data_IF_520119709847
#
_entry.id   IF_520119709847
#
_cell.length_a   1.000
_cell.length_b   1.000
_cell.length_c   1.000
_cell.angle_alpha   90.00
_cell.angle_beta   90.00
_cell.angle_gamma   90.00
#
_symmetry.space_group_name_H-M   'P 1'
#
loop_
_entity.id
_entity.type
_entity.pdbx_description
1 polymer ?
#
# COMPACT_ATOMS: atom_id res chain seq x y z
N UNK A 1 26.08 -20.67 13.83
CA UNK A 1 24.90 -20.04 14.28
C UNK A 1 24.99 -18.79 12.39
N UNK A 2 24.56 -19.38 11.55
CA UNK A 2 24.85 -18.93 10.65
C UNK A 2 23.94 -17.47 10.37
N UNK A 3 23.94 -16.12 9.97
CA UNK A 3 22.67 -15.11 9.97
C UNK A 3 22.35 -14.65 8.91
N UNK A 4 20.83 -15.52 9.14
CA UNK A 4 19.75 -15.59 8.03
C UNK A 4 19.55 -14.32 6.99
N UNK A 5 21.00 -14.49 5.75
CA UNK A 5 20.78 -12.50 4.93
C UNK A 5 18.93 -12.81 4.56
N UNK A 6 18.27 -12.07 5.72
CA UNK A 6 16.66 -11.38 5.21
C UNK A 6 17.07 -10.83 3.91
N UNK A 7 16.77 -11.68 2.98
CA UNK A 7 16.75 -11.33 1.54
C UNK A 7 15.72 -9.63 1.66
N UNK A 8 16.89 -8.66 0.71
CA UNK A 8 16.08 -7.13 0.45
C UNK A 8 14.66 -7.28 0.19
N UNK A 9 13.35 -6.24 0.94
CA UNK A 9 12.24 -6.59 0.17
C UNK A 9 11.92 -6.33 -1.10
N UNK A 10 11.20 -6.60 -2.17
CA UNK A 10 11.23 -6.52 -3.89
C UNK A 10 11.13 -4.90 -3.66
N UNK A 11 10.22 -4.60 -2.91
CA UNK A 11 10.06 -2.74 -2.94
C UNK A 11 11.06 -1.83 -2.76
N UNK A 12 12.13 -2.17 -2.31
CA UNK A 12 13.70 -1.81 -1.65
C UNK A 12 14.72 -2.33 -3.05
N UNK A 13 14.47 -3.38 -4.08
CA UNK A 13 14.88 -3.32 -4.86
C UNK A 13 15.36 -1.97 -5.86
N UNK A 14 15.94 -1.97 -6.67
CA UNK A 14 16.16 -0.83 -7.78
C UNK A 14 15.53 -0.96 -8.74
N UNK A 15 15.32 -2.26 -9.29
CA UNK A 15 14.70 -2.73 -10.56
C UNK A 15 13.27 -2.30 -10.09
N UNK A 16 12.74 -2.95 -8.95
CA UNK A 16 11.23 -2.58 -8.95
C UNK A 16 10.66 -0.83 -8.74
N UNK A 17 11.74 0.02 -7.73
CA UNK A 17 12.10 1.13 -7.80
C UNK A 17 11.50 1.65 -9.27
N UNK A 18 12.74 1.26 -10.39
CA UNK A 18 12.11 2.16 -11.60
C UNK A 18 10.86 1.39 -12.17
N UNK A 19 10.81 0.14 -12.38
CA UNK A 19 9.19 0.00 -12.44
C UNK A 19 8.25 0.63 -12.35
N UNK A 20 8.43 1.36 -10.94
CA UNK A 20 7.20 2.01 -10.30
C UNK A 20 7.22 3.31 -10.20
N UNK A 21 8.17 3.99 -10.99
CA UNK A 21 8.58 5.30 -10.95
C UNK A 21 8.53 5.84 -9.59
N UNK A 22 9.24 5.20 -8.55
CA UNK A 22 9.44 4.93 -7.43
C UNK A 22 7.94 5.08 -6.54
N UNK A 23 7.19 4.55 -6.84
CA UNK A 23 5.70 4.79 -6.40
C UNK A 23 5.54 3.48 -5.54
N UNK A 24 6.33 2.41 -6.02
CA UNK A 24 6.60 1.24 -5.03
C UNK A 24 5.06 0.31 -4.87
N UNK A 25 3.87 0.85 -5.95
CA UNK A 25 2.68 0.47 -5.97
C UNK A 25 2.22 0.25 -7.51
N UNK A 26 1.18 -0.41 -7.78
CA UNK A 26 0.50 -0.49 -9.05
C UNK A 26 -0.40 1.13 -9.58
N UNK A 27 -0.19 1.57 -10.55
CA UNK A 27 -0.57 2.34 -10.71
C UNK A 27 -0.22 4.10 -10.59
N UNK A 28 0.78 4.26 -9.92
CA UNK A 28 1.59 5.58 -9.57
C UNK A 28 0.70 6.09 -8.98
N UNK A 29 1.28 7.45 -9.41
CA UNK A 29 0.97 8.71 -8.87
C UNK A 29 -0.30 8.84 -9.60
N UNK A 30 -1.09 8.41 -10.91
CA UNK A 30 -2.03 8.70 -11.75
C UNK A 30 -3.08 8.29 -10.70
N UNK A 31 -3.37 6.80 -10.23
CA UNK A 31 -4.27 6.36 -9.42
C UNK A 31 -4.06 6.64 -8.17
N UNK A 32 -3.08 7.27 -7.62
CA UNK A 32 -3.26 8.18 -6.50
C UNK A 32 -4.23 9.34 -6.84
N UNK A 33 -4.08 10.16 -7.56
CA UNK A 33 -4.69 11.55 -8.58
C UNK A 33 -6.25 10.92 -8.57
N UNK A 34 -6.34 9.85 -8.94
CA UNK A 34 -7.84 9.41 -9.37
C UNK A 34 -8.74 9.06 -7.62
N UNK A 35 -8.14 8.51 -6.67
CA UNK A 35 -8.25 8.25 -5.62
C UNK A 35 -8.80 9.62 -4.66
N UNK A 36 -7.22 10.60 -4.87
CA UNK A 36 -7.73 12.14 -4.24
C UNK A 36 -8.91 12.78 -4.70
N UNK A 37 -8.68 12.77 -5.92
CA UNK A 37 -10.31 12.95 -6.82
C UNK A 37 -11.60 12.67 -5.89
N UNK A 38 -12.07 11.56 -5.28
CA UNK A 38 -12.96 11.11 -4.35
C UNK A 38 -13.13 11.76 -3.37
N UNK A 39 -11.84 11.49 -2.98
CA UNK A 39 -11.68 12.09 -1.12
C UNK A 39 -12.05 13.60 -1.46
N UNK A 40 -11.67 14.43 -2.40
CA UNK A 40 -12.29 15.66 -2.48
C UNK A 40 -11.79 16.75 -1.60
N UNK A 41 -10.39 16.30 -1.04
CA UNK A 41 -9.40 17.55 -0.29
C UNK A 41 -9.95 18.93 -0.30
N UNK A 42 -9.88 19.72 0.93
CA UNK A 42 -9.74 20.90 0.74
C UNK A 42 -8.42 21.27 0.91
N UNK A 43 -8.06 22.60 0.22
CA UNK A 43 -6.75 23.09 1.04
C UNK A 43 -6.73 23.65 2.24
N UNK A 44 -5.18 22.99 2.68
CA UNK A 44 -4.51 23.15 3.97
C UNK A 44 -5.21 21.90 5.23
N UNK A 45 -5.83 20.88 4.65
CA UNK A 45 -6.20 19.68 5.36
C UNK A 45 -5.53 18.92 5.57
N UNK A 46 -5.13 18.44 7.11
CA UNK A 46 -4.38 17.42 7.73
C UNK A 46 -4.39 16.30 7.12
N UNK A 47 -3.26 15.46 6.04
CA UNK A 47 -3.70 14.39 5.39
C UNK A 47 -2.31 13.37 5.96
N UNK A 48 -2.73 12.44 6.16
CA UNK A 48 -1.62 11.48 6.59
C UNK A 48 -1.29 10.36 6.05
N UNK A 49 -0.05 10.23 5.32
CA UNK A 49 0.16 9.28 4.40
C UNK A 49 0.80 8.31 5.20
N UNK A 50 0.45 7.08 5.32
CA UNK A 50 0.57 6.01 6.24
C UNK A 50 1.56 5.03 5.49
N UNK A 51 2.16 4.63 5.18
CA UNK A 51 3.53 3.84 4.59
C UNK A 51 3.64 4.94 3.76
N UNK A 52 4.52 5.92 3.86
CA UNK A 52 4.90 6.97 2.69
C UNK A 52 6.18 7.00 1.88
N UNK A 53 6.65 5.50 2.62
CA UNK A 53 7.67 4.76 1.74
C UNK A 53 8.78 6.66 1.58
N UNK A 54 9.28 6.39 -0.11
CA UNK A 54 10.25 7.57 -0.24
C UNK A 54 9.02 8.94 -0.41
N UNK A 55 8.04 8.92 -0.33
CA UNK A 55 7.50 10.33 -0.23
C UNK A 55 6.85 10.95 -1.60
N UNK A 56 6.66 10.19 -2.15
CA UNK A 56 6.18 10.33 -3.67
C UNK A 56 4.61 11.16 -3.72
N UNK A 57 3.69 10.08 -2.96
CA UNK A 57 2.21 10.95 -2.75
C UNK A 57 2.33 11.83 -1.77
N UNK A 58 3.41 12.11 -0.65
CA UNK A 58 3.79 13.13 -0.04
C UNK A 58 3.73 14.68 -0.67
N UNK A 59 4.77 14.33 -1.83
CA UNK A 59 4.84 15.38 -2.86
C UNK A 59 4.00 15.88 -3.18
N UNK A 60 2.79 15.08 -4.04
CA UNK A 60 1.66 15.04 -4.87
C UNK A 60 0.67 15.91 -3.67
N UNK A 61 0.36 15.25 -2.43
CA UNK A 61 -0.34 16.26 -1.28
C UNK A 61 -0.11 17.91 -1.06
N UNK A 62 1.10 18.00 -1.09
CA UNK A 62 2.10 19.03 -0.77
C UNK A 62 1.52 20.08 -2.02
N UNK A 63 1.54 19.60 -3.39
CA UNK A 63 1.70 20.39 -4.27
C UNK A 63 -0.25 20.64 -4.83
N UNK A 64 -0.91 19.82 -3.92
CA UNK A 64 -2.26 20.21 -3.99
C UNK A 64 -2.77 21.11 -2.99
N UNK A 65 -1.38 22.10 -1.80
CA UNK A 65 -2.13 22.57 -1.05
C UNK A 65 -2.79 22.07 0.21
N UNK A 66 -2.64 20.79 0.52
CA UNK A 66 -2.23 20.34 1.74
C UNK A 66 -1.43 20.22 2.89
N UNK A 67 -2.09 20.25 3.93
CA UNK A 67 -0.95 19.79 4.59
C UNK A 67 -0.70 17.93 5.78
N UNK A 68 0.36 17.44 4.55
CA UNK A 68 0.48 15.97 4.67
C UNK A 68 1.69 15.94 5.72
N UNK A 69 1.52 14.97 6.62
CA UNK A 69 2.37 13.78 7.43
C UNK A 69 2.55 12.91 6.79
N UNK A 70 4.11 12.47 7.15
CA UNK A 70 3.98 10.85 6.28
C UNK A 70 4.48 9.85 7.43
N UNK A 71 4.28 8.59 7.37
CA UNK A 71 4.56 8.17 8.39
C UNK A 71 5.08 6.53 7.56
N UNK A 72 6.46 6.01 7.80
CA UNK A 72 6.75 4.73 7.63
C UNK A 72 7.47 3.96 8.60
N UNK A 73 7.98 2.52 8.41
CA UNK A 73 8.41 1.99 9.73
C UNK A 73 10.29 1.68 9.44
N UNK A 74 10.27 1.95 7.66
CA UNK A 74 11.58 2.16 7.68
C UNK A 74 12.20 3.43 7.53
N UNK A 75 13.46 3.21 8.22
CA UNK A 75 13.85 4.65 8.60
C UNK A 75 14.88 4.90 7.18
N UNK A 76 15.28 3.87 6.13
CA UNK A 76 15.92 4.33 4.95
C UNK A 76 14.77 4.73 3.99
N UNK A 77 13.81 4.25 3.94
CA UNK A 77 12.46 4.84 3.10
C UNK A 77 12.33 7.11 4.06
N UNK A 78 12.04 7.07 4.99
CA UNK A 78 12.03 8.17 5.74
C UNK A 78 13.29 8.87 5.03
N UNK A 79 14.34 8.31 4.99
CA UNK A 79 15.37 9.62 4.73
C UNK A 79 15.23 10.02 3.31
N UNK A 80 14.82 8.93 2.56
CA UNK A 80 14.75 9.49 1.15
C UNK A 80 13.67 10.46 0.92
N UNK A 81 12.34 10.40 2.09
CA UNK A 81 11.24 11.03 1.92
C UNK A 81 11.42 12.63 1.96
N UNK A 82 12.11 12.56 3.21
CA UNK A 82 13.00 13.75 3.96
C UNK A 82 14.03 14.56 2.65
N UNK A 83 14.63 13.99 1.87
CA UNK A 83 15.50 14.63 1.02
C UNK A 83 14.78 14.83 -0.31
N UNK A 84 13.40 14.20 -0.61
CA UNK A 84 12.62 14.70 -1.53
C UNK A 84 11.89 15.54 -1.52
N UNK A 85 11.36 15.89 -0.14
CA UNK A 85 10.62 16.73 1.04
C UNK A 85 11.40 17.65 1.68
N UNK A 86 12.11 18.79 1.99
CA UNK A 86 11.88 19.60 3.12
C UNK A 86 10.71 20.18 3.85
N UNK A 87 10.76 19.68 5.26
CA UNK A 87 9.50 20.62 5.77
C UNK A 87 8.44 20.05 6.16
N UNK A 88 8.36 18.40 5.30
CA UNK A 88 6.61 17.55 5.33
C UNK A 88 7.42 16.66 7.22
N UNK A 89 6.57 16.64 7.88
CA UNK A 89 6.99 16.17 9.13
C UNK A 89 7.22 14.14 8.67
N UNK A 90 7.75 14.05 9.31
CA UNK A 90 7.93 12.41 9.22
C UNK A 90 8.25 11.20 10.29
N UNK A 91 7.13 10.55 10.77
CA UNK A 91 7.09 9.57 11.64
C UNK A 91 7.67 8.62 11.45
N UNK A 92 8.50 7.94 12.53
CA UNK A 92 8.95 6.17 12.12
C UNK A 92 7.23 5.55 13.07
N UNK A 93 6.65 4.48 12.37
CA UNK A 93 5.36 3.95 12.90
C UNK A 93 5.02 2.89 12.35
N UNK A 94 3.94 2.09 13.11
CA UNK A 94 3.22 1.12 11.89
C UNK A 94 1.92 1.21 12.20
N UNK A 95 1.23 0.88 11.22
CA UNK A 95 -0.49 0.83 11.18
C UNK A 95 -1.26 0.52 12.42
N UNK A 96 -0.68 -0.24 13.19
CA UNK A 96 -0.87 -1.02 14.39
C UNK A 96 -1.31 0.14 15.57
N UNK A 97 -0.50 1.07 15.68
CA UNK A 97 -0.42 1.98 16.69
C UNK A 97 0.14 3.66 16.26
N UNK A 98 -0.99 4.04 15.75
CA UNK A 98 -0.17 5.66 15.25
C UNK A 98 -0.27 6.59 16.37
N UNK A 99 1.53 7.74 15.82
CA UNK A 99 1.57 8.10 16.68
C UNK A 99 0.96 9.59 16.92
N UNK A 100 -0.47 9.72 16.18
CA UNK A 100 -0.95 11.04 16.12
C UNK A 100 -2.23 10.68 17.85
N UNK A 101 -2.83 11.69 17.79
CA UNK A 101 -3.61 12.26 18.66
C UNK A 101 -5.40 11.59 18.24
N UNK A 102 -6.73 11.43 18.70
CA UNK A 102 -7.51 11.04 18.45
C UNK A 102 -8.31 12.19 17.50
N UNK A 103 -8.81 12.19 16.71
CA UNK A 103 -9.60 13.20 16.20
C UNK A 103 -8.62 14.15 15.21
N UNK A 104 -7.79 13.72 14.51
CA UNK A 104 -6.43 14.90 14.51
C UNK A 104 -6.46 15.04 13.00
N UNK A 105 -7.18 14.14 11.98
CA UNK A 105 -6.64 14.30 10.77
C UNK A 105 -8.09 14.28 10.06
N UNK A 106 -8.10 14.95 8.67
CA UNK A 106 -9.10 15.44 7.84
C UNK A 106 -8.86 14.02 7.23
N UNK A 107 -7.88 13.42 6.71
CA UNK A 107 -7.42 12.17 5.87
C UNK A 107 -6.69 11.15 5.89
N UNK A 108 -6.63 10.30 5.31
CA UNK A 108 -5.57 8.97 5.50
C UNK A 108 -5.32 8.95 3.94
N UNK A 109 -4.12 8.61 3.84
CA UNK A 109 -3.82 7.67 2.15
C UNK A 109 -2.66 6.43 2.99
N UNK A 110 -3.54 4.92 2.34
CA UNK A 110 -2.66 4.54 2.91
C UNK A 110 -2.55 3.31 1.67
N UNK A 111 -1.73 3.00 0.83
CA UNK A 111 -1.43 2.50 -0.35
C UNK A 111 -0.27 1.37 -0.70
N UNK A 112 -0.84 0.09 -0.62
CA UNK A 112 -0.43 -0.62 -0.58
C UNK A 112 0.48 -1.41 0.63
N UNK A 113 0.10 -1.12 2.15
CA UNK A 113 0.47 -1.30 3.10
C UNK A 113 -0.74 -1.65 4.15
N UNK A 114 -1.72 -1.85 4.28
CA UNK A 114 -2.57 -2.65 5.11
C UNK A 114 -2.59 -3.89 4.71
N UNK A 115 -2.17 -4.92 3.74
CA UNK A 115 -1.75 -6.07 3.27
C UNK A 115 -0.48 -6.56 4.27
N UNK A 116 0.48 -5.38 4.49
CA UNK A 116 1.53 -6.16 4.87
C UNK A 116 0.95 -5.70 6.74
N UNK A 117 0.25 -5.57 7.37
CA UNK A 117 -0.15 -5.54 8.68
C UNK A 117 -0.15 -7.12 8.99
N UNK A 118 -0.05 -7.55 10.00
CA UNK A 118 -0.40 -8.35 11.11
C UNK A 118 -1.59 -8.78 11.87
N UNK A 119 -2.18 -7.17 12.17
CA UNK A 119 -3.34 -7.08 12.45
C UNK A 119 -4.16 -6.12 11.87
N UNK A 120 -4.82 -6.42 10.48
CA UNK A 120 -5.21 -5.29 9.73
C UNK A 120 -6.75 -5.05 10.62
N UNK A 121 -7.34 -5.42 11.59
CA UNK A 121 -8.49 -4.71 12.43
C UNK A 121 -8.03 -3.61 13.25
N UNK A 122 -6.75 -4.35 13.67
CA UNK A 122 -5.88 -3.10 14.67
C UNK A 122 -5.95 -1.93 13.80
N UNK A 123 -5.22 -1.86 12.74
CA UNK A 123 -4.61 -1.01 12.29
C UNK A 123 -6.05 -0.15 11.46
N UNK A 124 -7.23 -0.50 11.34
CA UNK A 124 -8.05 0.17 10.48
C UNK A 124 -8.96 0.86 11.82
N UNK A 125 -8.95 0.44 12.94
CA UNK A 125 -9.22 0.90 13.97
C UNK A 125 -8.25 2.24 14.29
N UNK A 126 -6.85 2.35 14.39
CA UNK A 126 -6.32 3.49 15.01
C UNK A 126 -6.71 4.51 13.48
N UNK A 127 -6.36 3.75 12.22
CA UNK A 127 -7.34 4.82 11.33
C UNK A 127 -8.64 5.92 11.67
N UNK A 128 -9.31 4.62 11.89
CA UNK A 128 -10.71 5.42 12.49
C UNK A 128 -10.13 6.44 13.39
N UNK A 129 -9.70 6.00 14.76
CA UNK A 129 -9.55 6.84 15.91
C UNK A 129 -9.01 8.24 15.33
N UNK A 130 -7.97 8.24 14.33
CA UNK A 130 -7.22 9.28 14.31
C UNK A 130 -7.80 10.25 13.30
N UNK A 131 -8.63 9.60 12.18
CA UNK A 131 -9.64 10.73 11.48
C UNK A 131 -10.66 11.58 12.39
N UNK A 132 -10.57 12.65 12.21
CA UNK A 132 -12.27 13.41 12.28
C UNK A 132 -13.34 12.94 12.16
N UNK A 133 -14.60 12.87 12.90
CA UNK A 133 -15.79 12.87 12.11
C UNK A 133 -15.88 13.22 10.56
N UNK A 134 -16.54 12.29 9.58
CA UNK A 134 -16.38 13.14 8.55
C UNK A 134 -15.16 13.09 7.58
N UNK A 135 -13.86 12.54 8.47
CA UNK A 135 -12.71 12.31 8.10
C UNK A 135 -12.26 11.01 6.75
N UNK A 136 -11.69 11.33 5.72
CA UNK A 136 -11.51 10.37 4.60
C UNK A 136 -10.56 9.81 4.25
N UNK A 137 -10.73 8.00 4.43
CA UNK A 137 -9.63 7.13 3.91
C UNK A 137 -9.58 6.99 2.49
N UNK A 138 -8.60 6.72 1.76
CA UNK A 138 -8.28 6.48 0.52
C UNK A 138 -7.52 5.42 0.64
N UNK A 139 -7.97 4.38 0.27
CA UNK A 139 -7.27 2.70 0.68
C UNK A 139 -7.36 1.76 -0.68
N UNK A 140 -5.72 1.75 -1.03
CA UNK A 140 -5.60 0.92 -1.95
C UNK A 140 -4.56 -0.35 -2.16
N UNK A 141 -5.14 -1.53 -2.07
CA UNK A 141 -4.34 -2.43 -2.08
C UNK A 141 -3.94 -3.97 -2.66
N UNK A 142 -3.57 -4.47 -2.91
CA UNK A 142 -3.54 -6.12 -3.33
C UNK A 142 -4.84 -6.80 -2.92
N UNK A 143 -5.31 -7.19 -3.82
CA UNK A 143 -6.80 -8.32 -3.23
C UNK A 143 -6.34 -9.97 -3.59
N UNK A 144 -7.55 -10.32 -3.46
CA UNK A 144 -7.01 -11.96 -3.86
C UNK A 144 -8.62 -11.82 -4.65
N UNK A 145 -8.44 -12.60 -5.88
CA UNK A 145 -9.71 -13.00 -6.84
C UNK A 145 -10.18 -14.05 -6.28
N UNK A 146 -11.89 -14.18 -6.04
CA UNK A 146 -12.73 -15.31 -5.80
C UNK A 146 -12.50 -16.71 -6.65
N UNK A 147 -12.37 -17.53 -6.16
CA UNK A 147 -11.45 -19.00 -6.46
C UNK A 147 -10.20 -18.98 -6.42
N UNK A 148 -9.19 -18.13 -5.58
CA UNK A 148 -7.83 -18.94 -5.63
C UNK A 148 -7.54 -19.18 -3.84
N UNK A 149 -7.21 -20.75 -3.73
CA UNK A 149 -7.21 -20.74 -2.31
C UNK A 149 -6.08 -20.93 -2.42
N UNK A 150 -4.89 -20.15 -0.67
CA UNK A 150 -3.73 -20.11 -0.74
C UNK A 150 -2.96 -19.44 0.24
N UNK A 151 -2.72 -19.33 1.57
CA UNK A 151 -1.35 -18.69 1.97
C UNK A 151 -0.28 -18.75 1.44
N UNK A 152 0.30 -17.33 1.54
CA UNK A 152 2.00 -17.30 0.89
C UNK A 152 2.09 -16.54 -0.08
N UNK A 153 2.12 -15.72 0.10
CA UNK A 153 3.05 -14.38 -1.05
C UNK A 153 4.36 -13.81 -0.18
N UNK A 154 4.79 -12.95 -0.55
CA UNK A 154 6.05 -12.17 -0.44
C UNK A 154 5.47 -10.57 -0.16
N UNK A 155 5.76 -10.00 0.29
CA UNK A 155 5.81 -8.29 0.31
C UNK A 155 4.38 -7.91 0.50
N UNK A 156 3.67 -7.29 -0.16
CA UNK A 156 2.01 -7.35 0.18
C UNK A 156 0.90 -8.04 -0.28
N UNK A 157 1.29 -8.70 -0.94
CA UNK A 157 0.43 -10.19 -1.35
C UNK A 157 0.53 -11.27 -0.53
N UNK A 158 1.04 -11.37 1.05
CA UNK A 158 0.97 -11.94 1.85
C UNK A 158 -0.19 -11.76 2.56
N UNK A 159 -0.80 -10.23 2.73
CA UNK A 159 -1.83 -10.30 3.69
C UNK A 159 -3.03 -10.05 2.87
N UNK A 160 -3.17 -10.31 1.34
CA UNK A 160 -3.70 -9.90 0.69
C UNK A 160 -5.25 -10.91 0.50
N UNK A 161 -6.56 -10.28 1.31
CA UNK A 161 -7.84 -10.80 1.17
C UNK A 161 -8.50 -10.50 0.04
N UNK A 162 -9.74 -11.36 -0.02
CA UNK A 162 -11.07 -10.47 -1.23
C UNK A 162 -11.17 -9.22 -0.68
N UNK A 163 -11.80 -8.53 -1.69
CA UNK A 163 -12.04 -7.28 -1.49
C UNK A 163 -13.38 -7.02 -0.51
N UNK A 164 -14.71 -8.09 -0.69
CA UNK A 164 -15.76 -7.75 0.35
C UNK A 164 -14.97 -8.43 1.75
N UNK A 165 -13.96 -9.04 2.13
CA UNK A 165 -13.12 -9.39 3.45
C UNK A 165 -12.77 -7.67 3.66
N UNK A 166 -11.99 -7.17 2.74
CA UNK A 166 -11.66 -6.16 2.67
C UNK A 166 -13.05 -4.78 3.31
N UNK A 167 -14.07 -4.38 2.86
CA UNK A 167 -15.15 -4.15 3.17
C UNK A 167 -15.90 -4.60 4.33
N UNK A 168 -15.70 -5.98 4.49
CA UNK A 168 -16.65 -5.77 5.86
C UNK A 168 -15.61 -5.35 7.20
N UNK A 169 -14.44 -5.60 6.91
CA UNK A 169 -13.19 -5.09 8.40
C UNK A 169 -12.97 -3.53 8.01
N UNK A 170 -13.88 -3.00 7.07
CA UNK A 170 -13.83 -1.33 7.15
C UNK A 170 -14.84 -1.45 7.96
N UNK A 171 -16.14 -1.90 7.58
CA UNK A 171 -17.59 -1.50 8.12
C UNK A 171 -18.03 -1.85 9.48
N UNK A 172 -16.85 -2.92 9.91
CA UNK A 172 -16.93 -3.26 11.51
C UNK A 172 -16.30 -1.70 12.03
N UNK A 173 -15.01 -1.00 11.64
CA UNK A 173 -14.61 -0.10 12.06
C UNK A 173 -15.12 0.97 11.93
N UNK A 174 -16.22 1.08 11.45
CA UNK A 174 -17.37 2.02 11.24
C UNK A 174 -17.45 3.18 9.79
N UNK A 175 -16.26 2.62 9.05
CA UNK A 175 -16.06 3.58 7.59
C UNK A 175 -17.47 3.16 6.79
N UNK A 176 -17.38 3.91 6.35
CA UNK A 176 -18.61 4.09 4.62
C UNK A 176 -18.02 4.10 3.76
N UNK A 177 -18.00 2.87 2.74
CA UNK A 177 -17.47 3.12 1.52
C UNK A 177 -18.18 3.92 0.82
N UNK A 178 -17.73 4.94 -0.23
CA UNK A 178 -18.34 6.05 -1.27
C UNK A 178 -18.04 6.01 -2.35
N UNK A 179 -16.67 5.22 -2.95
CA UNK A 179 -16.42 4.40 -3.91
C UNK A 179 -15.34 3.35 -3.77
N UNK A 180 -15.59 2.34 -4.92
CA UNK A 180 -14.44 1.32 -4.77
C UNK A 180 -14.45 1.03 -6.75
N UNK A 181 -12.98 0.70 -6.92
CA UNK A 181 -12.53 0.69 -8.00
C UNK A 181 -12.13 -0.77 -8.33
N UNK A 182 -11.62 -1.58 -9.29
CA UNK A 182 -11.19 -2.61 -9.70
C UNK A 182 -10.04 -1.78 -11.07
N UNK A 183 -8.65 -2.18 -10.07
CA UNK A 183 -7.66 -1.72 -11.19
C UNK A 183 -6.61 -3.08 -11.29
N UNK A 184 -7.15 -4.19 -11.22
CA UNK A 184 -6.10 -5.19 -11.76
C UNK A 184 -5.14 -5.31 -12.84
N UNK A 185 -5.95 -4.41 -13.59
CA UNK A 185 -5.25 -4.33 -14.98
C UNK A 185 -4.14 -4.16 -14.54
N UNK A 186 -3.49 -2.95 -13.85
CA UNK A 186 -2.84 -2.15 -13.57
C UNK A 186 -1.16 -2.79 -12.43
N UNK A 187 -1.74 -3.86 -12.10
CA UNK A 187 -0.95 -4.81 -11.25
C UNK A 187 -0.20 -5.42 -12.79
N UNK A 188 -1.23 -6.09 -13.19
CA UNK A 188 -0.69 -6.77 -15.22
C UNK A 188 0.65 -6.09 -15.29
N UNK A 189 0.35 -4.50 -15.89
CA UNK A 189 1.21 -3.79 -16.16
C UNK A 189 2.71 -3.83 -15.75
N UNK A 190 2.36 -3.60 -14.36
CA UNK A 190 3.29 -3.40 -13.24
C UNK A 190 4.44 -4.72 -13.55
N UNK A 191 3.82 -6.08 -13.33
CA UNK A 191 4.36 -6.91 -13.62
C UNK A 191 5.09 -7.12 -15.08
N UNK A 192 4.52 -7.13 -16.24
CA UNK A 192 5.07 -6.80 -17.44
C UNK A 192 6.40 -5.95 -17.88
N UNK A 193 6.17 -4.64 -17.10
CA UNK A 193 7.38 -3.99 -16.77
C UNK A 193 8.75 -4.12 -16.10
N UNK A 194 8.55 -5.08 -14.99
CA UNK A 194 9.26 -5.69 -14.41
C UNK A 194 9.99 -7.01 -15.31
N UNK A 195 8.84 -7.57 -16.07
CA UNK A 195 9.60 -8.91 -16.99
C UNK A 195 10.58 -7.82 -18.08
N UNK A 196 10.06 -6.91 -18.54
CA UNK A 196 11.02 -6.41 -19.40
C UNK A 196 12.13 -5.85 -18.90
N UNK A 197 12.50 -5.42 -17.76
CA UNK A 197 13.38 -5.19 -16.93
C UNK A 197 14.27 -6.16 -16.41
N UNK A 198 13.86 -7.04 -16.72
CA UNK A 198 15.01 -8.21 -17.17
C UNK A 198 14.66 -9.05 -15.04
N UNK A 199 13.47 -8.89 -14.28
CA UNK A 199 12.71 -9.19 -13.20
C UNK A 199 12.52 -10.93 -13.71
N UNK A 200 13.68 -11.71 -12.97
CA UNK A 200 12.56 -13.34 -13.39
C UNK A 200 11.69 -13.38 -13.21
N UNK A 201 10.98 -14.08 -14.30
CA UNK A 201 9.16 -14.78 -13.75
C UNK A 201 9.03 -15.40 -12.40
N UNK A 202 10.52 -16.36 -12.21
CA UNK A 202 10.55 -17.14 -10.80
C UNK A 202 10.21 -15.90 -9.53
N UNK A 203 10.86 -14.62 -9.40
CA UNK A 203 10.56 -13.75 -8.40
C UNK A 203 9.61 -13.34 -8.08
N UNK A 204 9.00 -12.51 -9.68
CA UNK A 204 7.49 -12.38 -9.46
C UNK A 204 6.70 -13.11 -9.09
N UNK A 205 6.04 -14.70 -9.08
CA UNK A 205 5.71 -15.72 -8.60
C UNK A 205 6.10 -16.05 -7.41
N UNK A 206 7.03 -15.62 -7.00
CA UNK A 206 6.84 -15.95 -5.24
C UNK A 206 6.77 -14.53 -4.95
N UNK A 207 6.67 -13.52 -5.41
CA UNK A 207 6.12 -12.21 -4.67
C UNK A 207 4.79 -12.54 -4.65
N UNK A 208 4.02 -13.02 -5.57
CA UNK A 208 2.66 -13.07 -5.95
C UNK A 208 1.90 -14.72 -5.04
N UNK A 209 3.08 -14.94 -4.48
CA UNK A 209 2.85 -16.43 -3.58
C UNK A 209 1.96 -17.82 -4.64
N UNK A 210 2.99 -17.53 -5.85
CA UNK A 210 2.62 -19.01 -6.69
C UNK A 210 4.14 -19.66 -6.58
N UNK A 211 4.11 -20.67 -6.50
CA UNK A 211 4.63 -22.23 -6.36
C UNK A 211 5.62 -22.13 -7.59
N UNK A 212 6.88 -21.68 -7.96
CA UNK A 212 7.32 -22.09 -8.85
C UNK A 212 8.10 -23.64 -9.23
N UNK A 213 6.95 -24.10 -10.01
CA UNK A 213 7.19 -25.28 -9.88
C UNK A 213 6.71 -26.94 -9.96
N UNK A 214 5.43 -26.87 -10.15
CA UNK A 214 4.41 -28.26 -10.17
C UNK A 214 3.95 -27.88 -12.07
N UNK A 215 4.19 -28.82 -12.58
CA UNK A 215 3.71 -28.66 -13.97
C UNK A 215 2.53 -29.75 -14.04
N UNK A 216 1.92 -29.69 -13.28
CA UNK A 216 0.16 -30.70 -12.55
C UNK A 216 -0.36 -29.25 -12.08
N UNK A 217 -1.99 -29.98 -12.26
CA UNK A 217 -3.25 -29.27 -12.43
C UNK A 217 -3.75 -28.78 -11.49
N UNK A 218 -2.98 -29.24 -9.77
CA UNK A 218 -3.28 -28.74 -9.03
C UNK A 218 -3.23 -27.25 -8.12
N UNK A 219 -2.07 -26.76 -8.53
CA UNK A 219 -2.06 -25.69 -8.14
C UNK A 219 -2.65 -23.93 -9.10
N UNK A 220 -4.11 -24.00 -8.87
CA UNK A 220 -4.80 -22.81 -9.00
C UNK A 220 -3.82 -21.71 -9.00
N UNK A 221 -2.95 -21.15 -9.44
CA UNK A 221 -2.05 -19.57 -9.19
C UNK A 221 -3.24 -18.81 -8.61
N UNK A 222 -2.66 -17.99 -7.61
CA UNK A 222 -3.63 -16.96 -6.73
C UNK A 222 -3.73 -15.82 -7.72
N UNK A 223 -5.18 -15.41 -8.08
CA UNK A 223 -4.75 -14.22 -9.53
C UNK A 223 -5.57 -13.26 -8.16
N UNK A 224 -4.52 -12.22 -8.18
CA UNK A 224 -4.51 -11.09 -7.62
C UNK A 224 -5.34 -9.72 -8.46
N UNK A 225 -6.21 -9.10 -7.86
CA UNK A 225 -6.53 -7.69 -8.11
C UNK A 225 -6.24 -6.79 -7.32
N UNK A 226 -5.92 -5.20 -7.97
CA UNK A 226 -5.75 -3.97 -7.36
C UNK A 226 -6.87 -3.00 -7.20
#
# INVERSE_FOLDING_TARGET
MIPQHREEPLYQRELFRLASADCLRPGGVELTERGLAHCAFGGGEQVADLGCGPGVTLALLAERGLSPVGMDRSAAMLQEAERRLSGVPLLAGTLEGLPFRDACMDGIVCECVLSLSYTPERALGEMGRVLRPGGRLLLTDIVVREGSHGAGGQGCARGAVPADVVAERLARQGFRILASEDHSRLLGELAGRLLFQGVPRSALLAWMGACPGSGDSACSGKRFGY
#
